data_IF_304123327214
#
_entry.id   IF_304123327214
#
_cell.length_a   1.000
_cell.length_b   1.000
_cell.length_c   1.000
_cell.angle_alpha   90.00
_cell.angle_beta   90.00
_cell.angle_gamma   90.00
#
_symmetry.space_group_name_H-M   'P 1'
#
loop_
_entity.id
_entity.type
_entity.pdbx_description
1 polymer ?
#
# COMPACT_ATOMS: atom_id res chain seq x y z
N UNK A 1 2.16 -9.37 -47.76
CA UNK A 1 1.45 -9.48 -46.86
C UNK A 1 2.65 -9.36 -45.43
N UNK A 2 2.99 -8.75 -44.11
CA UNK A 2 4.27 -8.78 -43.55
C UNK A 2 4.31 -10.26 -42.85
N UNK A 3 5.82 -10.99 -42.83
CA UNK A 3 5.89 -11.87 -42.38
C UNK A 3 5.97 -12.09 -40.81
N UNK A 4 4.82 -13.21 -40.62
CA UNK A 4 3.94 -13.74 -39.66
C UNK A 4 5.14 -14.83 -38.76
N UNK A 5 5.45 -14.70 -37.92
CA UNK A 5 6.30 -15.09 -37.39
C UNK A 5 5.51 -16.87 -37.03
N UNK A 6 6.01 -18.27 -36.66
CA UNK A 6 5.36 -19.19 -36.38
C UNK A 6 4.70 -19.40 -34.97
N UNK A 7 5.08 -18.64 -33.87
CA UNK A 7 4.15 -17.84 -32.91
C UNK A 7 2.78 -16.60 -33.16
N UNK A 8 3.07 -16.21 -33.78
CA UNK A 8 2.06 -15.08 -33.88
C UNK A 8 0.59 -15.24 -34.09
N UNK A 9 -0.32 -14.50 -33.12
CA UNK A 9 -1.70 -14.86 -33.21
C UNK A 9 -2.43 -13.26 -33.40
N UNK A 10 -3.55 -13.46 -34.34
CA UNK A 10 -4.26 -12.35 -34.89
C UNK A 10 -4.62 -11.30 -33.50
N UNK A 11 -5.47 -12.11 -32.09
CA UNK A 11 -6.25 -11.27 -31.71
C UNK A 11 -5.56 -11.61 -29.98
N UNK A 12 -4.23 -11.57 -30.04
CA UNK A 12 -3.50 -11.80 -28.70
C UNK A 12 -2.04 -11.18 -29.00
N UNK A 13 -1.63 -10.79 -28.12
CA UNK A 13 -0.34 -10.31 -27.97
C UNK A 13 0.27 -10.53 -26.51
N UNK A 14 1.58 -11.72 -27.04
CA UNK A 14 2.65 -11.66 -26.15
C UNK A 14 3.10 -10.73 -25.32
N UNK A 15 3.08 -10.76 -23.52
CA UNK A 15 3.43 -9.56 -23.01
C UNK A 15 4.19 -10.63 -22.24
N UNK A 16 5.65 -9.67 -22.05
CA UNK A 16 6.69 -10.70 -21.30
C UNK A 16 6.58 -9.29 -19.89
N UNK A 17 6.75 -9.65 -18.84
CA UNK A 17 7.03 -8.56 -17.66
C UNK A 17 8.08 -9.10 -16.83
N UNK A 18 9.02 -9.60 -17.24
CA UNK A 18 9.97 -10.17 -16.88
C UNK A 18 10.69 -9.08 -16.45
N UNK A 19 11.64 -9.15 -14.77
CA UNK A 19 11.68 -8.27 -14.26
C UNK A 19 13.48 -7.71 -14.72
N UNK A 20 13.94 -8.96 -15.09
CA UNK A 20 15.44 -8.30 -15.72
C UNK A 20 15.50 -8.86 -17.02
N UNK A 21 16.59 -8.20 -17.80
CA UNK A 21 16.76 -8.20 -19.33
C UNK A 21 18.38 -8.21 -19.50
N UNK A 22 19.05 -8.58 -18.86
CA UNK A 22 20.54 -9.05 -18.70
C UNK A 22 21.35 -7.65 -18.70
N UNK A 23 20.57 -6.92 -18.61
CA UNK A 23 21.53 -5.65 -18.83
C UNK A 23 20.80 -4.27 -17.46
N UNK A 24 21.72 -3.70 -16.86
CA UNK A 24 21.19 -2.71 -15.84
C UNK A 24 20.99 -1.44 -16.36
N UNK A 25 20.27 -0.14 -15.48
CA UNK A 25 20.41 0.86 -16.12
C UNK A 25 21.50 1.94 -16.83
N UNK A 26 22.19 1.29 -16.30
CA UNK A 26 23.82 1.63 -16.89
C UNK A 26 24.54 1.36 -18.24
N UNK A 27 23.68 -0.04 -18.67
CA UNK A 27 23.96 -0.66 -19.97
C UNK A 27 24.94 -1.65 -19.46
N UNK A 28 25.37 -1.94 -18.33
CA UNK A 28 26.12 -3.16 -17.75
C UNK A 28 25.53 -4.28 -18.02
N UNK A 29 26.06 -5.94 -18.02
CA UNK A 29 25.65 -7.24 -17.91
C UNK A 29 25.03 -7.22 -16.19
N UNK A 30 23.59 -7.44 -16.55
CA UNK A 30 22.80 -7.87 -15.32
C UNK A 30 23.58 -9.48 -14.70
N UNK A 31 24.56 -9.99 -13.85
CA UNK A 31 24.83 -11.77 -13.21
C UNK A 31 23.53 -11.67 -12.29
N UNK A 32 23.27 -12.79 -12.32
CA UNK A 32 22.91 -13.31 -10.96
C UNK A 32 22.84 -13.59 -9.84
N UNK A 33 22.11 -12.99 -8.83
CA UNK A 33 23.33 -13.08 -7.45
C UNK A 33 23.38 -14.51 -7.09
N UNK A 34 23.85 -14.79 -6.06
CA UNK A 34 23.88 -16.33 -5.34
C UNK A 34 23.08 -15.78 -3.72
N UNK A 35 21.89 -16.10 -3.56
CA UNK A 35 21.21 -15.74 -2.24
C UNK A 35 22.19 -16.19 -1.37
N UNK A 36 22.93 -17.16 -1.34
CA UNK A 36 23.30 -17.53 -0.08
C UNK A 36 24.96 -17.42 0.21
N UNK A 37 25.73 -16.30 -0.77
CA UNK A 37 26.88 -15.83 -0.39
C UNK A 37 26.92 -14.46 -0.94
N UNK A 38 25.61 -13.77 -1.66
CA UNK A 38 25.77 -12.31 -1.79
C UNK A 38 26.37 -12.49 -2.85
N UNK A 39 27.19 -13.27 -3.66
CA UNK A 39 28.25 -12.68 -4.74
C UNK A 39 27.59 -13.12 -6.03
N UNK A 40 27.18 -12.45 -6.81
CA UNK A 40 27.99 -12.26 -8.51
C UNK A 40 28.28 -13.84 -9.13
N UNK A 41 27.01 -14.00 -9.80
CA UNK A 41 27.91 -15.64 -10.23
C UNK A 41 27.96 -15.54 -12.29
N UNK A 42 28.29 -16.07 -12.86
CA UNK A 42 28.86 -15.55 -13.96
C UNK A 42 27.25 -15.84 -15.13
N UNK A 43 26.28 -16.41 -14.53
CA UNK A 43 24.55 -16.13 -15.30
C UNK A 43 24.58 -14.99 -15.48
N UNK A 44 24.55 -14.61 -16.75
CA UNK A 44 23.48 -13.17 -17.00
C UNK A 44 21.75 -13.76 -16.36
N UNK A 45 21.19 -12.36 -15.68
CA UNK A 45 20.24 -12.32 -15.22
C UNK A 45 19.04 -12.10 -16.46
N UNK A 46 18.43 -12.77 -17.34
CA UNK A 46 17.67 -12.51 -18.79
C UNK A 46 16.35 -13.25 -18.72
N UNK A 47 15.52 -12.88 -17.81
CA UNK A 47 14.63 -13.38 -17.87
C UNK A 47 13.53 -13.06 -18.63
N UNK A 48 13.90 -11.91 -19.47
CA UNK A 48 13.16 -11.48 -20.72
C UNK A 48 13.78 -12.62 -22.19
N UNK A 49 14.80 -13.16 -22.14
CA UNK A 49 15.00 -14.32 -23.01
C UNK A 49 14.27 -15.53 -22.62
N UNK A 50 14.40 -15.36 -21.31
CA UNK A 50 13.78 -17.28 -20.95
C UNK A 50 12.62 -17.08 -21.52
N UNK A 51 11.86 -16.29 -21.44
CA UNK A 51 10.29 -16.12 -21.45
C UNK A 51 10.08 -15.80 -23.38
N UNK A 52 11.29 -15.23 -23.94
CA UNK A 52 11.10 -15.41 -25.28
C UNK A 52 11.48 -16.99 -25.92
N UNK A 53 12.74 -17.66 -25.58
CA UNK A 53 12.76 -19.00 -25.58
C UNK A 53 11.62 -19.78 -25.57
N UNK A 54 11.05 -19.49 -24.62
CA UNK A 54 9.38 -20.25 -24.18
C UNK A 54 8.16 -20.03 -25.39
N UNK A 55 8.21 -18.74 -25.53
CA UNK A 55 7.59 -18.28 -26.51
C UNK A 55 7.78 -18.75 -28.03
N UNK A 56 9.24 -19.22 -28.52
CA UNK A 56 8.94 -19.11 -30.02
C UNK A 56 9.14 -21.06 -29.82
N UNK A 57 9.96 -21.61 -28.45
CA UNK A 57 9.11 -23.44 -28.03
C UNK A 57 8.11 -23.73 -27.98
N UNK A 58 7.00 -22.58 -28.17
CA UNK A 58 5.53 -22.84 -27.78
C UNK A 58 5.37 -23.30 -26.42
N UNK A 59 6.01 -23.04 -25.52
CA UNK A 59 6.00 -23.43 -23.98
C UNK A 59 5.35 -22.19 -23.03
N UNK A 60 4.91 -22.53 -21.55
CA UNK A 60 4.68 -21.59 -21.03
C UNK A 60 6.07 -20.92 -20.53
N UNK A 61 5.71 -19.59 -20.37
CA UNK A 61 6.55 -18.87 -20.09
C UNK A 61 6.60 -18.34 -18.49
N UNK A 62 7.27 -18.17 -17.52
CA UNK A 62 7.20 -17.78 -16.13
C UNK A 62 6.90 -16.50 -16.09
N UNK A 63 7.10 -15.65 -16.87
CA UNK A 63 6.95 -13.52 -16.87
C UNK A 63 6.37 -13.55 -18.02
N UNK A 64 5.91 -14.15 -18.91
CA UNK A 64 5.28 -13.88 -19.44
C UNK A 64 3.83 -14.55 -20.47
N UNK A 65 3.01 -14.02 -20.90
CA UNK A 65 1.80 -14.34 -20.75
C UNK A 65 1.12 -13.95 -22.47
N UNK A 66 0.04 -14.86 -22.67
CA UNK A 66 -0.81 -13.97 -24.07
C UNK A 66 -2.43 -13.21 -23.59
N UNK A 67 -1.96 -11.98 -24.02
CA UNK A 67 -3.48 -11.34 -23.58
C UNK A 67 -3.83 -10.87 -24.77
N UNK A 68 -5.66 -11.06 -24.99
CA UNK A 68 -6.27 -10.74 -26.03
C UNK A 68 -5.97 -9.26 -26.07
N UNK A 69 -6.16 -8.90 -27.68
CA UNK A 69 -6.16 -7.62 -28.11
C UNK A 69 -6.92 -6.73 -27.08
N UNK A 70 -8.04 -7.07 -26.63
CA UNK A 70 -9.28 -5.72 -26.51
C UNK A 70 -8.95 -5.74 -24.95
N UNK A 71 -7.98 -6.97 -24.20
CA UNK A 71 -7.77 -6.38 -22.84
C UNK A 71 -6.81 -5.36 -22.40
N UNK A 72 -6.14 -5.27 -23.65
CA UNK A 72 -4.95 -4.34 -23.65
C UNK A 72 -5.08 -2.72 -23.38
N UNK A 73 -5.27 -2.45 -21.96
CA UNK A 73 -5.57 -1.47 -21.62
C UNK A 73 -4.17 -0.29 -21.35
N UNK A 74 -3.43 -0.76 -21.45
CA UNK A 74 -2.29 -0.61 -20.83
C UNK A 74 -0.95 -0.39 -21.17
N UNK A 75 0.59 0.21 -21.62
CA UNK A 75 1.14 0.15 -22.02
C UNK A 75 2.40 -0.97 -21.39
N UNK A 76 1.91 -1.30 -20.25
CA UNK A 76 3.33 -1.50 -19.32
C UNK A 76 2.84 -2.96 -19.32
N UNK A 77 4.01 -3.61 -19.41
CA UNK A 77 3.78 -5.35 -19.36
C UNK A 77 3.77 -5.73 -18.05
N UNK A 78 4.11 -4.96 -16.97
CA UNK A 78 4.25 -5.12 -15.51
C UNK A 78 2.88 -5.38 -14.95
N UNK A 79 1.72 -4.40 -15.58
CA UNK A 79 0.41 -4.84 -15.33
C UNK A 79 -0.66 -5.95 -15.52
N UNK A 80 0.02 -6.49 -16.05
CA UNK A 80 -0.66 -7.78 -16.91
C UNK A 80 0.01 -8.97 -15.92
N UNK A 81 0.78 -8.60 -14.73
CA UNK A 81 1.78 -9.82 -14.58
C UNK A 81 0.02 -10.25 -13.87
N UNK A 82 -0.33 -11.70 -13.37
CA UNK A 82 -1.39 -12.23 -12.86
C UNK A 82 -0.77 -13.33 -11.76
N UNK A 83 0.58 -13.81 -11.89
CA UNK A 83 1.20 -14.75 -10.78
C UNK A 83 0.72 -14.56 -9.29
N UNK A 84 0.61 -13.36 -8.50
CA UNK A 84 -0.55 -13.04 -7.33
C UNK A 84 -1.94 -13.28 -7.22
N UNK A 85 -2.58 -13.38 -8.65
CA UNK A 85 -4.05 -13.82 -8.48
C UNK A 85 -3.78 -15.27 -8.20
N UNK A 86 -3.10 -15.95 -8.89
CA UNK A 86 -2.92 -17.58 -8.90
C UNK A 86 -2.81 -17.80 -7.13
N UNK A 87 -1.58 -17.38 -6.56
CA UNK A 87 -1.21 -17.26 -5.25
C UNK A 87 -1.72 -16.41 -4.50
N UNK A 88 -3.03 -16.04 -4.73
CA UNK A 88 -4.15 -15.53 -3.31
C UNK A 88 -5.13 -17.05 -3.53
N UNK A 89 -5.31 -17.11 -4.79
CA UNK A 89 -5.98 -18.39 -5.06
C UNK A 89 -5.57 -19.23 -4.07
N UNK A 90 -4.36 -19.77 -4.33
CA UNK A 90 -3.42 -20.78 -3.55
C UNK A 90 -3.34 -20.42 -1.55
N UNK A 91 -3.25 -19.14 -1.63
CA UNK A 91 -3.56 -19.04 0.27
C UNK A 91 -4.87 -19.21 0.52
N UNK A 92 -5.99 -18.82 -0.02
CA UNK A 92 -7.19 -18.92 -0.04
C UNK A 92 -7.87 -20.48 0.39
N UNK A 93 -7.20 -21.50 -0.37
CA UNK A 93 -7.58 -22.94 -0.46
C UNK A 93 -6.99 -24.02 1.20
N UNK A 94 -6.24 -22.84 1.43
CA UNK A 94 -5.61 -23.52 3.10
C UNK A 94 -6.61 -23.10 4.05
N UNK A 95 -6.67 -23.85 5.18
CA UNK A 95 -6.84 -24.07 5.88
C UNK A 95 -7.92 -23.70 6.61
N UNK A 96 -6.60 -22.26 7.29
CA UNK A 96 -6.33 -20.69 7.83
C UNK A 96 -7.65 -19.90 6.98
N UNK A 97 -7.58 -19.98 6.46
CA UNK A 97 -8.36 -19.43 4.88
C UNK A 97 -9.94 -19.94 4.56
N UNK A 98 -10.86 -20.92 5.72
CA UNK A 98 -12.14 -21.24 5.28
C UNK A 98 -13.07 -20.41 5.83
N UNK A 99 -13.80 -20.18 4.66
CA UNK A 99 -14.91 -19.20 4.59
C UNK A 99 -14.09 -17.72 3.93
N UNK A 100 -13.38 -17.63 3.58
CA UNK A 100 -12.98 -16.11 3.39
C UNK A 100 -12.72 -16.40 1.31
N UNK A 101 -13.18 -14.96 0.76
CA UNK A 101 -13.08 -15.26 -0.60
C UNK A 101 -12.33 -14.11 -0.96
N UNK A 102 -11.78 -14.18 -2.40
CA UNK A 102 -10.85 -12.66 -2.79
C UNK A 102 -11.77 -11.64 -3.01
N UNK A 103 -11.96 -10.34 -2.47
CA UNK A 103 -12.97 -9.47 -3.23
C UNK A 103 -11.58 -8.12 -3.36
N UNK A 104 -11.60 -7.11 -4.11
CA UNK A 104 -11.09 -6.11 -4.79
C UNK A 104 -11.51 -4.69 -3.84
N UNK A 105 -9.92 -4.14 -3.38
CA UNK A 105 -10.61 -3.07 -2.73
C UNK A 105 -11.62 -2.02 -3.35
N UNK A 106 -11.95 -2.11 -4.50
CA UNK A 106 -13.00 -1.65 -5.56
C UNK A 106 -14.44 -1.66 -5.21
N UNK A 107 -14.48 -3.29 -5.03
CA UNK A 107 -15.59 -3.64 -4.64
C UNK A 107 -16.37 -3.53 -3.34
N UNK A 108 -15.04 -4.00 -2.84
CA UNK A 108 -15.14 -3.42 -0.58
C UNK A 108 -15.53 -1.68 -0.83
N UNK A 109 -15.37 -0.78 -1.15
CA UNK A 109 -15.48 1.22 -0.88
C UNK A 109 -17.40 1.08 -1.74
N UNK A 110 -17.31 0.18 -2.77
CA UNK A 110 -18.73 0.27 -3.76
C UNK A 110 -19.85 -0.56 -2.98
N UNK A 111 -19.57 -1.64 -2.15
CA UNK A 111 -20.26 -2.17 -1.04
C UNK A 111 -20.18 -1.35 0.32
N UNK A 112 -19.82 0.00 0.47
CA UNK A 112 -19.42 0.39 1.75
C UNK A 112 -19.10 0.10 2.81
N UNK A 113 -17.92 -0.99 3.01
CA UNK A 113 -17.30 -1.87 3.53
C UNK A 113 -16.20 -0.99 3.97
N UNK A 114 -15.73 -0.29 2.75
CA UNK A 114 -14.30 0.55 3.31
C UNK A 114 -14.77 1.78 2.47
N UNK A 115 -14.09 3.46 3.48
CA UNK A 115 -14.43 4.28 3.17
C UNK A 115 -13.26 4.72 2.45
N UNK A 116 -12.67 5.52 1.43
CA UNK A 116 -11.41 5.72 0.90
C UNK A 116 -11.51 7.56 0.73
N UNK A 117 -10.53 8.14 1.18
CA UNK A 117 -10.03 9.48 1.30
C UNK A 117 -8.70 9.50 0.94
N UNK A 118 -8.91 10.93 -0.56
CA UNK A 118 -7.15 11.32 -0.38
C UNK A 118 -6.97 12.91 0.33
N UNK A 119 -5.08 12.87 0.94
CA UNK A 119 -4.73 13.38 1.29
C UNK A 119 -5.30 15.25 1.41
N UNK A 120 -5.17 15.98 2.31
CA UNK A 120 -5.80 17.36 2.35
C UNK A 120 -5.00 17.61 1.57
N UNK A 121 -3.55 17.83 1.34
CA UNK A 121 -2.77 18.49 0.42
C UNK A 121 -1.88 19.25 0.86
N UNK A 122 -1.08 19.90 0.13
CA UNK A 122 0.33 20.22 0.33
C UNK A 122 1.07 21.85 0.69
N UNK A 123 0.46 21.94 2.08
CA UNK A 123 1.55 23.29 2.73
C UNK A 123 3.01 23.82 1.96
N UNK A 124 2.55 24.93 1.28
CA UNK A 124 3.91 25.71 0.43
C UNK A 124 5.44 25.73 2.07
N UNK A 125 6.75 25.84 1.45
CA UNK A 125 7.31 25.99 2.17
C UNK A 125 7.20 27.19 3.60
N UNK A 126 7.20 28.34 3.11
CA UNK A 126 7.00 29.54 3.80
C UNK A 126 5.57 29.82 4.69
N UNK A 127 5.14 28.35 4.82
CA UNK A 127 3.63 28.44 5.70
C UNK A 127 4.21 27.03 7.03
N UNK A 128 5.05 27.24 6.94
CA UNK A 128 5.64 26.24 7.83
C UNK A 128 5.95 26.70 9.51
N UNK A 129 5.91 26.65 10.16
CA UNK A 129 5.75 26.93 11.84
C UNK A 129 4.18 26.80 12.44
N UNK A 130 4.12 26.45 13.05
CA UNK A 130 2.74 26.59 14.04
C UNK A 130 2.97 24.62 15.36
N UNK A 131 2.37 24.45 15.31
CA UNK A 131 1.88 22.90 16.21
C UNK A 131 1.00 21.66 15.64
N UNK A 132 0.69 21.86 14.52
CA UNK A 132 -0.28 20.76 14.26
C UNK A 132 0.95 19.95 12.68
N UNK A 133 1.28 19.30 12.67
CA UNK A 133 2.20 18.54 11.86
C UNK A 133 1.37 18.10 10.09
N UNK A 134 2.21 18.49 9.62
CA UNK A 134 2.14 17.91 8.29
C UNK A 134 2.96 16.96 7.81
N UNK A 135 1.82 15.78 7.13
CA UNK A 135 2.91 14.57 7.10
C UNK A 135 2.78 14.40 4.97
N UNK A 136 4.06 14.23 5.02
CA UNK A 136 4.73 14.13 3.67
C UNK A 136 5.04 12.69 3.54
N UNK A 137 5.12 12.23 2.12
CA UNK A 137 5.07 10.59 1.88
C UNK A 137 6.43 10.01 2.25
N UNK A 138 7.58 10.67 2.54
CA UNK A 138 8.62 9.95 3.47
C UNK A 138 8.27 10.13 4.72
N UNK A 139 7.34 10.44 5.60
CA UNK A 139 7.18 10.21 7.02
C UNK A 139 6.24 8.71 6.98
N UNK A 140 5.76 8.60 5.79
CA UNK A 140 5.06 6.80 6.03
C UNK A 140 6.12 5.90 5.99
N UNK A 141 6.44 5.25 7.34
CA UNK A 141 7.72 4.28 7.87
C UNK A 141 7.40 3.52 8.80
N UNK A 142 7.82 1.93 8.41
CA UNK A 142 7.31 1.12 9.35
C UNK A 142 5.94 0.65 9.83
N UNK A 143 4.87 0.89 9.14
CA UNK A 143 3.70 0.86 9.73
C UNK A 143 3.60 1.93 10.78
N UNK A 144 3.73 3.31 10.73
CA UNK A 144 3.69 4.65 11.45
C UNK A 144 3.74 5.85 10.64
N UNK A 145 2.90 6.42 11.00
CA UNK A 145 3.05 8.22 10.57
C UNK A 145 3.90 9.02 11.19
N UNK A 146 4.86 9.58 10.89
CA UNK A 146 6.53 9.67 11.95
C UNK A 146 5.60 11.06 11.33
N UNK A 147 5.88 12.14 12.69
CA UNK A 147 5.74 13.94 13.19
C UNK A 147 6.59 14.04 12.69
N UNK A 148 6.84 15.14 11.56
CA UNK A 148 8.51 15.59 11.64
C UNK A 148 8.56 17.14 12.16
N UNK A 149 8.71 17.87 13.05
CA UNK A 149 8.56 19.42 13.58
C UNK A 149 8.92 20.20 12.58
N UNK A 150 10.08 20.48 11.71
CA UNK A 150 10.10 21.21 10.56
C UNK A 150 9.31 21.32 9.83
N UNK A 151 8.02 20.90 9.64
CA UNK A 151 7.20 20.65 8.92
C UNK A 151 5.92 21.18 9.54
N UNK A 152 5.79 21.35 10.27
CA UNK A 152 4.37 21.88 10.90
C UNK A 152 3.63 22.76 10.71
N UNK A 153 2.55 23.52 10.65
CA UNK A 153 1.95 24.52 10.57
C UNK A 153 1.11 25.05 11.37
N UNK A 154 0.73 25.87 10.90
CA UNK A 154 -0.24 27.06 11.55
C UNK A 154 -1.90 26.18 11.95
N UNK A 155 -2.76 26.38 12.89
CA UNK A 155 -3.92 25.84 12.92
C UNK A 155 -4.92 26.40 11.72
N UNK A 156 -4.58 27.93 11.63
CA UNK A 156 -5.06 28.20 10.12
C UNK A 156 -4.47 27.82 9.02
N UNK A 157 -3.62 27.65 8.84
CA UNK A 157 -3.26 26.44 7.79
C UNK A 157 -3.53 25.74 7.66
N UNK A 158 -3.59 24.67 8.50
CA UNK A 158 -4.14 23.30 8.60
C UNK A 158 -5.96 23.48 8.14
N UNK A 159 -6.89 24.02 9.09
CA UNK A 159 -8.32 24.52 8.86
C UNK A 159 -8.46 24.69 6.90
N UNK A 160 -7.57 25.43 6.79
CA UNK A 160 -7.99 25.72 4.95
C UNK A 160 -7.71 24.39 4.34
N UNK A 161 -6.12 23.52 4.88
CA UNK A 161 -6.28 22.37 4.33
C UNK A 161 -7.76 21.25 4.27
N UNK A 162 -7.71 21.08 5.46
CA UNK A 162 -8.78 20.07 6.15
C UNK A 162 -10.27 20.89 5.83
N UNK A 163 -10.80 22.11 5.27
CA UNK A 163 -12.03 22.30 4.59
C UNK A 163 -12.90 22.67 5.94
N UNK A 164 -12.56 22.65 7.26
CA UNK A 164 -13.24 22.37 8.92
C UNK A 164 -12.01 22.64 9.78
N UNK A 165 -12.99 22.78 10.89
CA UNK A 165 -12.20 23.06 11.98
C UNK A 165 -11.19 21.76 12.56
N UNK A 166 -11.30 20.46 11.94
CA UNK A 166 -10.84 19.25 12.21
C UNK A 166 -10.39 18.53 10.67
N UNK A 167 -9.36 17.75 11.08
CA UNK A 167 -9.03 17.00 9.82
C UNK A 167 -9.81 16.00 9.08
N UNK A 168 -10.69 15.21 9.97
CA UNK A 168 -12.08 14.33 9.85
C UNK A 168 -10.83 12.64 9.40
N UNK A 169 -9.71 12.63 9.82
CA UNK A 169 -9.01 11.32 10.32
C UNK A 169 -9.78 10.69 11.55
N UNK A 170 -9.76 9.29 11.40
CA UNK A 170 -9.47 8.86 13.05
C UNK A 170 -8.73 7.93 13.41
N UNK A 171 -8.97 7.70 15.01
CA UNK A 171 -7.71 6.62 15.18
C UNK A 171 -8.10 5.03 14.14
N UNK A 172 -6.80 4.47 14.39
CA UNK A 172 -6.80 3.60 13.46
C UNK A 172 -6.61 3.53 11.86
N UNK A 173 -6.94 4.87 11.15
CA UNK A 173 -6.94 5.00 9.63
C UNK A 173 -5.81 4.67 9.37
N UNK A 174 -5.92 3.71 8.15
CA UNK A 174 -4.84 3.42 6.94
C UNK A 174 -4.17 3.95 6.36
N UNK A 175 -3.15 4.65 6.25
CA UNK A 175 -2.41 5.54 5.52
C UNK A 175 -1.40 5.10 4.49
N UNK A 176 -1.32 5.17 3.24
CA UNK A 176 -0.13 4.60 2.24
C UNK A 176 -0.03 5.57 1.47
N UNK A 177 0.90 6.06 0.96
CA UNK A 177 0.98 7.26 -0.11
C UNK A 177 1.06 5.96 -1.65
N UNK A 178 0.66 6.98 -2.33
CA UNK A 178 -0.13 6.33 -3.90
C UNK A 178 1.00 6.89 -5.16
N UNK A 179 1.19 7.78 -4.90
CA UNK A 179 2.61 8.75 -5.69
C UNK A 179 3.64 8.77 -4.97
N UNK A 180 4.54 9.44 -6.06
CA UNK A 180 5.82 9.21 -5.44
C UNK A 180 6.82 9.37 -4.32
N UNK A 181 6.63 8.04 -4.09
CA UNK A 181 6.88 6.84 -3.00
C UNK A 181 7.44 5.61 -3.61
N UNK A 182 8.66 5.02 -2.82
CA UNK A 182 8.52 3.64 -3.07
C UNK A 182 8.13 2.73 -1.68
N UNK A 183 7.67 3.62 -1.00
CA UNK A 183 6.65 2.76 -0.08
C UNK A 183 5.18 2.85 -0.61
N UNK A 184 5.25 3.17 -1.65
CA UNK A 184 3.54 2.65 -2.20
C UNK A 184 2.76 1.62 -2.04
N UNK A 185 1.84 1.39 -1.63
CA UNK A 185 0.89 -0.01 -1.12
C UNK A 185 1.46 -0.28 0.77
N UNK A 186 2.53 0.17 1.23
CA UNK A 186 3.06 0.24 2.85
C UNK A 186 1.66 1.43 3.77
N UNK A 187 0.80 0.27 4.06
CA UNK A 187 0.09 1.44 5.06
C UNK A 187 0.74 1.29 6.14
N UNK A 188 0.84 2.35 7.34
CA UNK A 188 0.93 3.32 8.16
C UNK A 188 -0.82 3.45 8.99
N UNK A 189 -0.15 3.07 10.40
CA UNK A 189 -1.85 3.13 10.92
C UNK A 189 -1.69 4.93 12.01
N UNK A 190 -2.64 5.51 11.54
CA UNK A 190 -2.75 6.88 12.28
C UNK A 190 -3.36 6.34 13.83
N UNK A 191 -1.93 6.41 15.05
CA UNK A 191 -2.16 6.03 16.47
C UNK A 191 -3.88 7.21 16.50
N UNK A 192 -4.44 6.93 17.87
CA UNK A 192 -5.34 7.67 19.02
C UNK A 192 -4.29 8.80 18.94
N UNK A 193 -4.84 10.56 18.68
CA UNK A 193 -4.32 11.47 18.88
C UNK A 193 -3.34 12.35 17.78
N UNK A 194 -3.18 11.04 17.03
CA UNK A 194 -2.70 12.02 15.71
C UNK A 194 -3.71 12.12 14.70
N UNK A 195 -4.66 12.35 15.04
CA UNK A 195 -5.98 12.56 13.80
C UNK A 195 -6.12 14.10 13.24
N UNK A 196 -5.36 14.83 14.28
CA UNK A 196 -5.60 16.08 13.51
C UNK A 196 -3.80 16.78 12.92
N UNK A 197 -3.87 16.09 11.84
CA UNK A 197 -2.39 16.05 10.76
C UNK A 197 -3.11 16.83 9.84
N UNK A 198 -2.42 17.32 9.00
CA UNK A 198 -2.40 17.73 7.63
C UNK A 198 -1.66 16.41 6.40
N UNK A 199 -2.13 15.90 5.85
CA UNK A 199 -2.00 15.25 5.17
C UNK A 199 -1.49 15.55 3.93
N UNK A 200 -0.31 14.74 2.85
CA UNK A 200 -0.22 15.52 1.66
C UNK A 200 -1.44 15.08 0.54
N UNK A 201 -1.87 15.54 -0.30
CA UNK A 201 -2.50 14.76 -1.57
C UNK A 201 -2.24 13.80 -2.33
N UNK A 202 -1.10 13.26 -2.32
CA UNK A 202 -0.31 12.11 -2.91
C UNK A 202 -0.84 11.35 -1.96
N UNK A 203 -1.10 10.74 -0.70
CA UNK A 203 -2.11 9.42 0.45
C UNK A 203 -3.28 9.33 -0.14
N UNK A 204 -3.47 8.09 0.30
CA UNK A 204 -4.56 7.41 0.32
C UNK A 204 -4.72 6.95 1.64
N UNK A 205 -6.22 7.42 2.02
CA UNK A 205 -6.36 6.50 3.64
C UNK A 205 -7.69 5.74 3.45
N UNK A 206 -7.42 4.65 4.04
CA UNK A 206 -8.59 3.59 3.73
C UNK A 206 -8.53 3.39 5.69
N UNK A 207 -10.42 3.11 5.45
CA UNK A 207 -11.03 2.80 7.13
C UNK A 207 -12.11 1.91 6.70
N UNK A 208 -12.35 1.20 7.55
CA UNK A 208 -13.53 -0.11 7.47
C UNK A 208 -14.69 0.89 8.12
N UNK A 209 -16.07 0.37 7.39
CA UNK A 209 -17.37 1.84 8.00
C UNK A 209 -17.84 0.97 8.98
N UNK A 210 -19.12 1.56 9.67
CA UNK A 210 -19.93 0.86 10.62
C UNK A 210 -20.40 -0.35 9.84
N UNK A 211 -20.75 -0.40 8.55
CA UNK A 211 -21.24 -1.62 7.83
C UNK A 211 -20.49 -2.34 7.79
N UNK A 212 -19.41 -2.76 7.86
CA UNK A 212 -18.11 -3.75 7.62
C UNK A 212 -18.20 -4.60 8.75
N UNK A 213 -18.28 -6.21 8.82
CA UNK A 213 -18.29 -6.74 9.42
C UNK A 213 -16.99 -7.07 9.95
N UNK A 214 -15.70 -6.12 9.83
CA UNK A 214 -14.39 -6.27 9.95
C UNK A 214 -14.20 -4.96 10.42
N UNK A 215 -12.82 -4.82 11.45
CA UNK A 215 -12.29 -3.60 11.66
C UNK A 215 -10.94 -2.85 10.73
N UNK A 216 -10.15 -1.97 11.16
CA UNK A 216 -8.97 -1.97 10.78
C UNK A 216 -8.05 -2.35 10.76
N UNK A 217 -7.84 -3.13 11.47
CA UNK A 217 -6.77 -3.92 12.00
C UNK A 217 -6.52 -5.11 11.44
N UNK A 218 -8.19 -5.96 11.29
CA UNK A 218 -8.19 -6.95 10.08
C UNK A 218 -8.00 -6.31 8.58
N UNK A 219 -8.69 -5.23 8.25
CA UNK A 219 -8.18 -4.79 6.98
C UNK A 219 -6.51 -4.47 6.99
N UNK A 220 -5.69 -3.56 7.54
CA UNK A 220 -4.19 -3.83 7.87
C UNK A 220 -3.62 -5.49 7.58
N UNK A 221 -4.27 -6.49 8.37
CA UNK A 221 -3.49 -7.62 8.38
C UNK A 221 -3.40 -8.10 7.18
N UNK A 222 -4.67 -8.07 6.24
CA UNK A 222 -4.88 -8.04 4.90
C UNK A 222 -4.31 -7.33 3.71
N UNK A 223 -3.93 -6.27 3.96
CA UNK A 223 -3.48 -5.45 3.21
C UNK A 223 -1.85 -5.54 3.08
N UNK A 224 -1.51 -6.33 4.19
CA UNK A 224 0.13 -6.72 4.56
C UNK A 224 0.31 -8.13 4.09
N UNK A 225 -0.22 -8.84 3.86
CA UNK A 225 -0.10 -10.13 3.21
C UNK A 225 0.91 -9.83 2.41
N UNK A 226 1.93 -10.60 2.44
CA UNK A 226 2.76 -10.79 0.91
C UNK A 226 2.43 -10.78 -0.58
N UNK A 227 1.38 -11.47 -0.56
CA UNK A 227 0.87 -11.78 -1.61
C UNK A 227 0.24 -10.42 -2.64
N UNK A 228 -0.88 -10.22 -1.31
CA UNK A 228 -1.13 -8.68 -1.57
C UNK A 228 -0.22 -7.52 -1.90
N UNK A 229 0.65 -7.32 -1.43
CA UNK A 229 1.77 -6.49 -0.91
C UNK A 229 2.44 -6.45 -2.85
N UNK A 230 2.75 -8.08 -3.23
CA UNK A 230 3.10 -8.33 -4.35
C UNK A 230 2.52 -7.66 -5.40
N UNK A 231 0.91 -7.59 -5.27
CA UNK A 231 0.04 -6.92 -6.89
C UNK A 231 -0.13 -5.27 -7.02
N UNK A 232 0.42 -4.91 -5.76
CA UNK A 232 0.90 -3.67 -6.03
C UNK A 232 1.82 -3.07 -6.81
N UNK A 233 2.88 -3.99 -7.41
CA UNK A 233 3.92 -3.65 -8.15
C UNK A 233 3.43 -3.50 -9.75
N UNK A 234 2.05 -3.75 -9.51
CA UNK A 234 1.45 -4.16 -11.52
C UNK A 234 0.83 -3.19 -11.87
N UNK A 235 0.71 -1.86 -10.45
CA UNK A 235 -0.05 -1.11 -10.52
C UNK A 235 0.60 0.14 -10.05
N UNK A 236 1.68 0.01 -10.18
CA UNK A 236 3.04 1.01 -9.48
C UNK A 236 3.92 1.61 -11.05
N UNK A 237 3.23 2.54 -11.51
CA UNK A 237 3.63 2.90 -13.07
C UNK A 237 4.28 4.26 -13.06
N UNK A 238 5.72 4.67 -13.71
CA UNK A 238 6.26 5.38 -13.88
C UNK A 238 5.40 6.98 -14.84
N UNK A 239 5.17 8.03 -14.11
CA UNK A 239 4.40 8.72 -14.93
C UNK A 239 5.61 10.08 -14.81
N UNK A 240 5.80 10.26 -16.56
CA UNK A 240 7.05 11.16 -16.05
C UNK A 240 8.30 10.79 -15.31
N UNK A 241 8.67 11.17 -14.44
CA UNK A 241 9.57 10.99 -13.54
C UNK A 241 9.50 10.57 -11.77
N UNK A 242 8.41 10.11 -11.50
CA UNK A 242 7.59 10.07 -10.16
C UNK A 242 6.77 8.15 -10.33
N UNK A 243 6.40 7.81 -9.75
CA UNK A 243 5.53 6.44 -9.49
C UNK A 243 4.19 7.38 -9.25
N UNK A 244 3.28 6.61 -9.83
CA UNK A 244 1.94 6.84 -9.75
C UNK A 244 0.81 5.34 -9.76
N UNK A 245 0.08 5.41 -9.24
CA UNK A 245 -1.19 4.22 -8.96
C UNK A 245 -2.73 4.62 -9.59
N UNK A 246 -3.21 5.90 -9.68
CA UNK A 246 -3.95 6.60 -10.05
C UNK A 246 -5.31 5.61 -9.12
N UNK A 247 -6.08 5.89 -10.15
CA UNK A 247 -6.98 4.60 -8.94
C UNK A 247 -7.00 2.97 -8.96
N UNK A 248 -6.22 3.04 -9.57
CA UNK A 248 -5.70 1.14 -10.11
C UNK A 248 -5.68 0.29 -8.84
N UNK A 249 -5.10 1.34 -7.53
CA UNK A 249 -5.04 0.16 -6.02
C UNK A 249 -6.64 -0.01 -5.91
N UNK A 250 -7.92 0.07 -6.34
CA UNK A 250 -8.88 -0.19 -6.51
C UNK A 250 -9.13 -1.92 -7.19
N UNK A 251 -8.13 -2.04 -7.99
CA UNK A 251 -8.08 -3.67 -8.43
C UNK A 251 -7.02 -4.13 -7.81
N UNK A 252 -6.44 -4.21 -6.62
CA UNK A 252 -5.84 -5.29 -6.15
C UNK A 252 -6.93 -5.78 -4.85
N UNK A 253 -6.45 -7.26 -4.64
CA UNK A 253 -7.60 -8.02 -4.21
C UNK A 253 -7.33 -8.42 -2.62
N UNK A 254 -8.10 -8.55 -1.99
CA UNK A 254 -7.43 -8.94 -0.68
C UNK A 254 -8.27 -10.22 -0.18
N UNK A 255 -7.94 -10.84 0.67
CA UNK A 255 -8.57 -11.74 1.28
C UNK A 255 -9.86 -11.48 2.50
N UNK A 256 -10.84 -11.67 2.16
CA UNK A 256 -12.10 -10.95 2.87
C UNK A 256 -13.22 -12.14 3.61
N UNK A 257 -13.47 -11.80 4.79
CA UNK A 257 -14.88 -12.65 5.05
C UNK A 257 -15.71 -12.12 5.89
N UNK A 258 -16.65 -12.42 6.27
CA UNK A 258 -18.28 -11.83 6.79
C UNK A 258 -17.95 -12.65 8.39
N UNK A 259 -17.27 -13.68 8.68
CA UNK A 259 -17.02 -14.13 10.23
C UNK A 259 -15.87 -13.26 10.79
N UNK A 260 -16.62 -12.79 11.75
CA UNK A 260 -15.99 -11.59 12.51
C UNK A 260 -14.99 -12.25 13.55
N UNK A 261 -15.49 -13.69 14.22
CA UNK A 261 -14.20 -14.42 14.87
C UNK A 261 -12.60 -14.84 14.01
N UNK A 262 -13.34 -15.05 13.15
CA UNK A 262 -12.25 -15.69 11.51
C UNK A 262 -11.63 -14.59 12.09
N UNK A 263 -11.84 -13.18 11.20
CA UNK A 263 -11.02 -12.18 10.94
C UNK A 263 -10.76 -11.76 12.02
N UNK A 264 -11.17 -11.44 13.52
CA UNK A 264 -10.60 -10.81 14.81
C UNK A 264 -9.14 -12.06 15.09
N UNK A 265 -9.53 -13.41 14.91
CA UNK A 265 -7.99 -14.50 14.99
C UNK A 265 -6.75 -14.07 14.01
N UNK A 266 -7.28 -14.31 12.76
CA UNK A 266 -5.91 -13.42 12.10
C UNK A 266 -5.58 -12.19 12.00
N UNK A 267 -6.20 -11.31 12.70
CA UNK A 267 -5.98 -9.90 12.88
C UNK A 267 -5.20 -9.63 14.29
N UNK A 268 -5.45 -11.00 15.01
CA UNK A 268 -5.16 -10.78 16.55
C UNK A 268 -3.75 -9.72 17.02
N UNK A 269 -2.89 -10.59 16.43
CA UNK A 269 -1.10 -9.46 16.26
C UNK A 269 -1.02 -8.61 15.92
N UNK A 270 -1.76 -7.90 15.21
CA UNK A 270 -1.66 -6.45 14.27
C UNK A 270 -2.59 -5.98 15.74
N UNK A 271 -4.04 -6.43 16.01
CA UNK A 271 -4.62 -5.62 17.27
C UNK A 271 -4.03 -5.41 18.25
N UNK A 272 -3.20 -6.53 18.82
CA UNK A 272 -2.67 -6.05 20.22
C UNK A 272 -1.47 -5.40 20.08
N UNK A 273 -0.60 -5.41 19.04
CA UNK A 273 0.66 -4.40 18.76
C UNK A 273 0.06 -3.18 19.35
N UNK A 274 -0.47 -2.35 17.88
CA UNK A 274 -1.73 -1.28 17.73
C UNK A 274 -2.39 -0.81 19.37
N UNK A 275 -2.73 -1.77 19.51
CA UNK A 275 -3.40 -1.19 20.97
C UNK A 275 -2.65 -1.64 22.36
N UNK A 276 -1.26 -2.43 22.01
CA UNK A 276 -0.42 -2.13 23.31
C UNK A 276 0.25 -1.28 23.07
N UNK A 277 0.86 -0.61 21.71
CA UNK A 277 1.09 0.43 21.72
C UNK A 277 0.81 1.72 22.01
N UNK A 278 -0.59 1.87 22.09
CA UNK A 278 -2.04 3.02 22.15
C UNK A 278 -1.50 3.44 23.84
N UNK A 279 -1.44 1.85 24.47
CA UNK A 279 -1.88 1.77 26.16
C UNK A 279 -0.31 2.46 26.64
N UNK A 280 0.66 2.28 26.02
CA UNK A 280 2.04 2.57 26.73
C UNK A 280 2.39 4.07 25.87
N UNK A 281 2.10 4.91 25.13
CA UNK A 281 2.29 6.30 24.59
C UNK A 281 1.43 7.03 25.79
N UNK A 282 0.10 6.59 25.69
CA UNK A 282 -0.70 7.08 26.90
C UNK A 282 -0.24 6.97 27.90
N UNK A 283 0.43 5.84 28.55
CA UNK A 283 0.18 5.86 30.40
C UNK A 283 2.30 6.90 30.17
N UNK A 284 2.72 6.60 29.37
CA UNK A 284 4.29 7.57 28.94
C UNK A 284 3.84 9.45 28.85
N UNK A 285 2.76 9.85 28.02
CA UNK A 285 2.77 10.97 28.16
C UNK A 285 1.68 11.94 29.61
N UNK A 286 1.25 10.70 30.06
CA UNK A 286 0.58 11.36 31.37
C UNK A 286 1.31 11.33 32.69
N UNK A 287 2.25 10.32 32.22
CA UNK A 287 3.72 10.42 33.21
C UNK A 287 4.33 12.09 33.00
N UNK A 288 4.42 12.06 31.80
CA UNK A 288 5.23 13.77 31.36
C UNK A 288 4.89 14.30 31.73
N UNK A 289 3.07 14.65 31.71
CA UNK A 289 2.52 15.70 31.69
C UNK A 289 2.66 16.43 33.36
N UNK A 290 2.96 15.74 34.51
CA UNK A 290 3.43 15.86 35.96
C UNK A 290 4.23 17.14 36.43
N UNK A 291 5.32 17.74 35.49
CA UNK A 291 6.26 18.68 35.68
C UNK A 291 6.51 19.33 34.73
N UNK A 292 5.89 19.44 33.26
CA UNK A 292 6.42 20.23 32.04
C UNK A 292 7.88 20.02 31.90
N UNK A 293 8.26 19.11 31.98
CA UNK A 293 9.99 19.21 32.16
C UNK A 293 10.63 19.11 30.63
N UNK A 294 9.34 18.17 30.04
CA UNK A 294 9.58 17.40 29.29
C UNK A 294 8.96 17.85 27.58
N UNK A 295 9.96 18.25 26.79
CA UNK A 295 9.11 18.23 25.27
C UNK A 295 8.97 17.03 24.59
N UNK A 296 8.50 16.62 24.57
CA UNK A 296 7.90 15.01 23.92
C UNK A 296 6.42 15.64 22.97
N UNK A 297 6.70 15.18 22.13
CA UNK A 297 5.36 15.04 21.23
C UNK A 297 5.08 14.07 20.22
N UNK A 298 3.90 13.01 20.86
CA UNK A 298 3.47 11.90 20.42
C UNK A 298 2.00 12.12 19.49
N UNK A 299 1.12 13.01 20.03
CA UNK A 299 0.03 12.93 19.32
C UNK A 299 -0.92 14.82 20.45
N UNK A 300 -2.09 14.35 20.36
CA UNK A 300 -3.06 15.49 21.14
C UNK A 300 -3.54 13.90 21.91
N UNK A 301 -3.32 14.82 23.50
CA UNK A 301 -4.03 13.83 24.92
C UNK A 301 -5.45 14.61 24.03
N UNK A 302 -6.45 14.26 24.45
CA UNK A 302 -7.60 14.54 24.16
C UNK A 302 -7.90 14.12 25.83
N UNK A 303 -8.43 14.30 26.93
CA UNK A 303 -9.18 13.74 27.99
C UNK A 303 -10.03 12.80 27.47
N UNK A 304 -10.64 11.73 27.27
CA UNK A 304 -12.06 11.01 26.74
C UNK A 304 -12.91 11.34 27.86
N UNK A 305 -13.79 12.42 27.31
CA UNK A 305 -14.85 12.79 28.35
C UNK A 305 -15.90 11.65 28.15
N UNK A 306 -16.06 10.73 29.48
CA UNK A 306 -16.76 10.02 29.86
C UNK A 306 -18.07 9.99 28.96
N UNK A 307 -18.15 9.27 27.59
CA UNK A 307 -19.22 8.74 27.39
C UNK A 307 -21.06 8.55 27.97
N UNK A 308 -20.89 9.19 29.18
CA UNK A 308 -22.40 8.98 30.04
C UNK A 308 -23.16 9.59 28.98
N UNK A 309 -24.17 8.74 28.26
CA UNK A 309 -25.47 8.52 27.96
C UNK A 309 -25.90 8.09 26.48
#
# INVERSE_FOLDING_TARGET
MPHKPSWFRDDEVFVSFADTCGINKDGNVLYVIDSLTGKRTETIDDRLMEDIDSLVAGRPAVTGRWVHRDHLSIGAPRYYDTRFVAALDDLLKQPAFRGFTACTIGELVDDGFIAKRAGHGSPSADKRGGSVPYIKVSDIRAGQVNINPSNMVSGIVAQSFWRGPHSGLKPFDLVTPIRASKNIGEFAVLMPGQEDVVLTKEMLILRTTSTAPVDNFFLLWALSLKIVRQQWNRIVLMQTNREDVGDRYLEIEIPWTSDEDAARSVSAPFRNYYLGMDELRRAFTSALAQDDLHHVFLGIDEPQEEADQ
#
